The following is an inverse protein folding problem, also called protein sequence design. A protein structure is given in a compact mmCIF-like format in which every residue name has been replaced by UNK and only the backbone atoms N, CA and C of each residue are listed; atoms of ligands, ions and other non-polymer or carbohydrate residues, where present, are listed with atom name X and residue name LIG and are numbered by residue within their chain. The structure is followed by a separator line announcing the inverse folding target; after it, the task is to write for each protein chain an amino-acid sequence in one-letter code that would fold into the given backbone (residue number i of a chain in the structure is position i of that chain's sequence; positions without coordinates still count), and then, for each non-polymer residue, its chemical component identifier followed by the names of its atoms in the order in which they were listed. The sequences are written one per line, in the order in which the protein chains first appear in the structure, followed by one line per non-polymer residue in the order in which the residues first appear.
data_IF_304030959161
#
_entry.id   IF_304030959161
#
_cell.length_a   1.000
_cell.length_b   1.000
_cell.length_c   1.000
_cell.angle_alpha   90.00
_cell.angle_beta   90.00
_cell.angle_gamma   90.00
#
_symmetry.space_group_name_H-M   'P 1'
#
loop_
_entity.id
_entity.type
_entity.pdbx_description
1 polymer ?
#
# COMPACT_ATOMS: atom_id res chain seq x y z
N UNK A 1 16.17 10.88 0.56
CA UNK A 1 15.72 9.75 0.53
C UNK A 1 15.92 9.20 -0.68
N UNK A 2 17.04 8.28 -0.59
CA UNK A 2 17.88 7.44 -1.79
C UNK A 2 16.78 6.46 -1.65
N UNK A 3 16.06 5.90 -3.37
CA UNK A 3 14.83 4.90 -2.98
C UNK A 3 15.00 3.74 -2.73
N UNK A 4 14.22 3.54 -2.01
CA UNK A 4 13.80 2.26 -1.53
C UNK A 4 13.39 0.72 -2.80
N UNK A 5 13.40 1.67 -4.07
CA UNK A 5 13.31 1.22 -5.33
C UNK A 5 14.13 1.28 -6.30
N UNK A 6 15.14 0.84 -6.99
CA UNK A 6 16.42 1.37 -7.61
C UNK A 6 16.12 1.69 -8.73
N UNK A 7 16.90 2.84 -9.10
CA UNK A 7 15.85 3.63 -10.41
C UNK A 7 14.90 4.49 -10.37
N UNK A 8 14.10 4.56 -8.97
CA UNK A 8 13.35 5.32 -8.75
C UNK A 8 13.47 6.17 -7.59
N UNK A 9 13.21 8.04 -8.31
CA UNK A 9 13.42 8.88 -6.86
C UNK A 9 11.73 9.26 -7.05
N UNK A 10 11.76 10.14 -6.22
CA UNK A 10 10.63 10.88 -5.98
C UNK A 10 10.84 11.75 -4.94
N UNK A 11 10.11 12.91 -5.05
CA UNK A 11 9.47 14.31 -4.54
C UNK A 11 8.32 15.09 -4.73
N UNK A 12 8.22 15.57 -3.32
CA UNK A 12 7.20 15.93 -3.01
C UNK A 12 6.84 17.65 -3.16
N UNK A 13 5.82 18.42 -3.68
CA UNK A 13 5.24 19.65 -3.77
C UNK A 13 4.38 19.62 -3.19
N UNK A 14 4.13 20.88 -2.23
CA UNK A 14 3.38 21.46 -1.18
C UNK A 14 2.86 22.79 -2.02
N UNK A 15 2.08 23.02 -2.43
CA UNK A 15 1.42 24.01 -4.06
C UNK A 15 2.97 24.07 -4.73
N UNK A 16 3.62 25.26 -4.72
CA UNK A 16 4.59 25.43 -5.70
C UNK A 16 5.87 25.15 -5.21
N UNK A 17 5.90 24.86 -4.22
CA UNK A 17 7.59 24.58 -3.07
C UNK A 17 7.67 23.30 -2.83
N UNK A 18 9.03 22.81 -3.68
CA UNK A 18 9.56 21.37 -3.00
C UNK A 18 9.61 21.10 -1.81
N UNK A 19 8.88 20.25 -1.13
CA UNK A 19 9.64 19.52 0.10
C UNK A 19 10.72 18.91 0.80
N UNK A 20 11.15 19.65 1.64
CA UNK A 20 12.30 18.39 1.75
C UNK A 20 11.86 16.99 3.16
N UNK A 21 11.93 16.05 2.14
CA UNK A 21 11.51 14.54 2.32
C UNK A 21 12.74 13.67 3.53
N UNK A 22 12.34 14.34 4.75
CA UNK A 22 13.11 13.44 5.87
C UNK A 22 12.89 11.96 5.95
N UNK A 23 13.86 11.22 6.08
CA UNK A 23 13.76 9.59 6.56
C UNK A 23 12.94 8.60 6.97
N UNK A 24 12.07 9.54 8.27
CA UNK A 24 11.07 9.44 8.65
C UNK A 24 9.79 9.70 7.92
N UNK A 25 9.86 10.30 6.83
CA UNK A 25 8.87 10.65 5.84
C UNK A 25 7.62 11.75 6.49
N UNK A 26 8.29 12.33 7.43
CA UNK A 26 7.48 13.26 7.64
C UNK A 26 7.82 14.43 6.85
N UNK A 27 6.50 15.24 6.26
CA UNK A 27 6.17 16.53 5.10
C UNK A 27 6.06 17.57 6.00
N UNK A 28 5.10 17.81 7.23
CA UNK A 28 4.97 19.01 8.15
C UNK A 28 3.92 19.00 8.81
N UNK A 29 3.22 20.05 9.13
CA UNK A 29 2.01 20.32 9.54
C UNK A 29 1.11 21.39 8.37
N UNK A 30 0.14 21.18 8.35
CA UNK A 30 -0.30 22.18 7.04
C UNK A 30 -1.30 22.66 7.32
N UNK A 31 -2.07 24.25 7.48
CA UNK A 31 -3.24 24.63 7.70
C UNK A 31 -3.85 25.25 6.96
N UNK A 32 -3.24 25.15 5.58
CA UNK A 32 -4.23 25.78 4.72
C UNK A 32 -4.65 24.84 2.84
N UNK A 33 -5.58 24.48 2.10
CA UNK A 33 -6.07 23.87 1.16
C UNK A 33 -5.41 23.89 0.40
N UNK A 34 -4.05 24.32 -0.02
CA UNK A 34 -2.72 23.68 -0.80
C UNK A 34 -2.91 22.25 -1.18
N UNK A 35 -3.05 21.62 -2.34
CA UNK A 35 -2.59 20.65 -3.35
C UNK A 35 -1.12 20.03 -2.74
N UNK A 36 -1.04 18.64 -2.55
CA UNK A 36 0.41 18.18 -2.59
C UNK A 36 0.55 17.46 -3.66
N UNK A 37 1.87 17.71 -4.34
CA UNK A 37 2.09 17.03 -6.03
C UNK A 37 3.09 15.77 -5.28
N UNK A 38 2.69 14.38 -5.94
CA UNK A 38 3.78 13.62 -5.75
C UNK A 38 4.49 13.43 -7.57
N UNK A 39 5.92 14.11 -7.58
CA UNK A 39 6.81 13.59 -8.39
C UNK A 39 7.85 12.52 -8.39
N UNK A 40 7.44 11.42 -9.30
CA UNK A 40 7.65 10.37 -9.28
C UNK A 40 8.73 10.12 -10.91
N UNK A 41 10.01 9.82 -10.68
CA UNK A 41 10.89 10.06 -11.77
C UNK A 41 11.46 8.57 -11.43
N UNK A 42 11.53 7.90 -12.88
CA UNK A 42 11.72 6.52 -13.26
C UNK A 42 12.93 6.90 -14.10
N UNK A 43 14.66 6.09 -13.79
CA UNK A 43 15.30 6.37 -14.79
C UNK A 43 15.32 4.93 -15.74
N UNK A 44 16.50 4.70 -16.91
CA UNK A 44 16.38 3.75 -17.73
C UNK A 44 16.83 2.42 -16.80
N UNK A 45 17.87 2.95 -15.95
CA UNK A 45 17.99 1.09 -15.34
C UNK A 45 17.54 0.55 -13.97
N UNK A 46 16.25 1.55 -13.73
CA UNK A 46 14.91 0.47 -13.10
C UNK A 46 14.58 -0.34 -13.15
N UNK A 47 14.67 -1.15 -14.74
CA UNK A 47 14.18 -1.88 -15.47
C UNK A 47 12.75 -1.50 -15.72
N UNK A 48 11.81 -2.93 -15.76
CA UNK A 48 10.60 -2.77 -16.52
C UNK A 48 9.74 -1.81 -14.90
N UNK A 49 9.39 -1.03 -15.28
CA UNK A 49 8.22 -0.33 -14.26
C UNK A 49 7.23 0.08 -15.28
N UNK A 50 6.04 0.01 -14.54
CA UNK A 50 5.17 0.71 -15.23
C UNK A 50 3.82 1.23 -14.18
N UNK A 51 4.07 3.18 -14.41
CA UNK A 51 3.19 3.79 -13.18
C UNK A 51 1.00 3.68 -13.34
N UNK A 52 0.62 3.43 -12.55
CA UNK A 52 -0.55 2.99 -12.16
C UNK A 52 -1.53 3.46 -11.43
N UNK A 53 -2.73 3.45 -11.71
CA UNK A 53 -3.83 3.32 -10.56
C UNK A 53 -4.92 2.99 -11.16
N UNK A 54 -5.67 2.29 -9.48
CA UNK A 54 -6.88 1.29 -9.66
C UNK A 54 -7.95 1.71 -9.47
N UNK A 55 -9.05 1.82 -10.03
CA UNK A 55 -10.69 2.07 -9.74
C UNK A 55 -11.15 1.42 -8.41
N UNK A 56 -12.55 1.59 -8.87
CA UNK A 56 -13.58 1.01 -7.56
C UNK A 56 -13.92 -0.64 -8.36
N UNK A 57 -13.57 -0.98 -9.23
CA UNK A 57 -13.69 -2.22 -9.95
C UNK A 57 -12.69 -2.88 -10.09
N UNK A 58 -11.53 -2.63 -9.59
CA UNK A 58 -10.16 -3.36 -9.69
C UNK A 58 -9.13 -3.12 -11.00
N UNK A 59 -10.06 -2.26 -12.14
CA UNK A 59 -9.16 -1.94 -12.94
C UNK A 59 -7.70 -1.07 -12.90
N UNK A 60 -6.97 -1.88 -14.18
CA UNK A 60 -5.63 -0.88 -14.16
C UNK A 60 -5.87 0.22 -15.04
N UNK A 61 -5.79 1.55 -14.74
CA UNK A 61 -5.11 2.13 -16.07
C UNK A 61 -3.88 2.65 -15.55
N UNK A 62 -3.01 3.04 -16.50
CA UNK A 62 -1.43 3.57 -16.69
C UNK A 62 -1.96 4.58 -16.69
N UNK A 63 -0.78 5.18 -15.87
CA UNK A 63 -0.59 7.05 -15.76
C UNK A 63 0.17 7.23 -17.05
N UNK A 64 -0.65 8.65 -17.28
CA UNK A 64 0.31 9.09 -18.28
C UNK A 64 2.02 9.72 -18.14
N UNK A 65 2.64 9.68 -18.79
CA UNK A 65 4.40 10.08 -18.75
C UNK A 65 4.50 10.41 -19.47
N UNK A 66 5.27 11.71 -19.03
CA UNK A 66 6.15 13.12 -19.88
C UNK A 66 7.40 12.02 -19.54
N UNK A 67 7.81 12.57 -20.54
CA UNK A 67 9.57 11.96 -21.31
C UNK A 67 10.65 13.27 -20.86
N UNK A 68 11.50 12.74 -19.93
CA UNK A 68 12.85 13.63 -19.93
C UNK A 68 14.30 13.58 -19.77
N UNK A 69 14.71 13.85 -21.13
CA UNK A 69 16.60 12.81 -20.77
C UNK A 69 16.08 11.52 -20.66
N UNK A 70 15.61 10.57 -21.32
CA UNK A 70 15.19 9.34 -21.56
C UNK A 70 14.90 8.96 -19.96
N UNK A 71 14.43 9.72 -18.92
CA UNK A 71 13.74 9.64 -17.32
C UNK A 71 12.28 9.68 -17.92
N UNK A 72 11.45 8.62 -17.27
CA UNK A 72 9.47 8.97 -17.12
C UNK A 72 9.19 9.31 -16.01
N UNK A 73 8.11 10.53 -16.01
CA UNK A 73 8.31 11.12 -14.89
C UNK A 73 6.43 11.33 -14.97
N UNK A 74 5.88 10.79 -13.88
CA UNK A 74 4.39 10.66 -13.34
C UNK A 74 4.13 11.85 -12.11
N UNK A 75 3.28 12.37 -12.34
CA UNK A 75 2.82 13.42 -11.16
C UNK A 75 1.49 12.77 -11.46
N UNK A 76 1.32 13.07 -9.67
CA UNK A 76 -0.31 12.95 -8.86
C UNK A 76 -0.27 14.31 -8.25
N UNK A 77 -1.77 14.78 -8.46
CA UNK A 77 -2.05 15.90 -7.65
C UNK A 77 -2.93 15.19 -6.52
N UNK A 78 -2.27 15.56 -5.14
CA UNK A 78 -3.62 15.05 -4.26
C UNK A 78 -4.48 16.14 -3.36
N UNK A 79 -5.60 16.62 -3.88
CA UNK A 79 -6.15 17.34 -3.11
C UNK A 79 -6.53 17.10 -1.76
N UNK A 80 -6.30 17.93 -0.66
CA UNK A 80 -6.98 18.06 0.67
C UNK A 80 -7.83 18.14 1.09
N UNK A 81 -8.39 17.04 1.87
CA UNK A 81 -9.98 17.59 2.24
C UNK A 81 -9.78 18.03 3.93
N UNK A 82 -11.10 18.65 4.30
CA UNK A 82 -10.72 19.39 5.77
C UNK A 82 -11.97 17.65 6.78
N UNK A 83 -11.29 17.70 7.85
CA UNK A 83 -12.29 16.70 8.95
C UNK A 83 -12.88 17.81 9.61
N UNK A 84 -13.80 17.03 10.30
CA UNK A 84 -15.22 17.64 11.12
C UNK A 84 -13.96 18.57 12.28
N UNK A 85 -13.24 18.00 12.68
CA UNK A 85 -12.33 18.66 13.84
C UNK A 85 -11.40 19.32 13.20
N UNK A 86 -11.42 20.18 12.24
CA UNK A 86 -10.26 21.35 11.43
C UNK A 86 -9.46 20.63 10.89
N UNK A 87 -8.76 19.44 11.07
CA UNK A 87 -7.70 19.05 10.80
C UNK A 87 -8.02 18.60 9.10
N UNK A 88 -6.63 18.79 7.78
CA UNK A 88 -6.87 18.85 6.62
C UNK A 88 -6.03 17.51 6.80
N UNK A 89 -6.35 16.43 5.83
CA UNK A 89 -6.30 15.14 5.52
C UNK A 89 -6.12 14.82 3.87
N UNK A 90 -5.01 13.93 3.25
CA UNK A 90 -5.13 13.27 2.06
C UNK A 90 -6.50 12.31 1.68
N UNK A 91 -7.55 12.35 0.98
CA UNK A 91 -8.59 11.13 0.99
C UNK A 91 -7.98 10.20 0.10
N UNK A 92 -8.15 8.69 0.90
CA UNK A 92 -8.03 8.15 0.16
C UNK A 92 -9.50 7.62 -1.15
N UNK A 93 -9.48 6.83 -2.15
CA UNK A 93 -8.49 6.45 -2.98
C UNK A 93 -7.13 7.45 -3.37
N UNK A 94 -7.31 8.50 -3.54
CA UNK A 94 -6.71 9.59 -4.41
C UNK A 94 -5.55 10.63 -3.57
N UNK A 95 -4.48 9.57 -2.89
CA UNK A 95 -3.43 10.31 -2.18
C UNK A 95 -2.35 9.17 -2.37
N UNK A 96 -2.30 8.38 -3.89
CA UNK A 96 -1.37 7.48 -4.10
C UNK A 96 -1.29 7.44 -5.41
N UNK A 97 0.10 6.74 -5.61
CA UNK A 97 0.35 6.32 -6.58
C UNK A 97 1.08 4.80 -6.72
N UNK A 98 0.67 3.72 -7.43
CA UNK A 98 1.14 2.72 -7.34
C UNK A 98 2.13 2.52 -8.67
N UNK A 99 3.37 1.74 -8.35
CA UNK A 99 4.50 1.04 -9.40
C UNK A 99 4.61 -0.38 -9.73
N UNK A 100 3.68 -0.93 -10.66
CA UNK A 100 4.03 -2.39 -11.14
C UNK A 100 6.00 -2.35 -11.23
N UNK A 101 6.54 -3.37 -10.82
CA UNK A 101 7.94 -3.51 -10.91
C UNK A 101 7.78 -5.08 -11.60
N UNK A 102 8.11 -5.11 -13.04
CA UNK A 102 8.53 -7.38 -13.08
C UNK A 102 9.88 -7.28 -13.53
N UNK A 103 10.31 -8.51 -13.19
CA UNK A 103 11.52 -9.52 -13.81
C UNK A 103 10.64 -10.21 -15.03
N UNK A 104 11.87 -10.73 -16.43
CA UNK A 104 11.85 -11.56 -17.39
C UNK A 104 11.11 -12.52 -16.85
N UNK A 105 11.63 -13.48 -15.55
CA UNK A 105 11.37 -14.71 -14.69
C UNK A 105 10.40 -14.46 -14.55
N UNK A 106 9.25 -13.76 -14.51
CA UNK A 106 8.18 -13.70 -13.73
C UNK A 106 8.00 -12.90 -12.46
N UNK A 107 8.66 -12.75 -12.16
CA UNK A 107 8.50 -11.83 -10.55
C UNK A 107 8.34 -10.36 -10.36
N UNK A 108 7.23 -10.20 -9.88
CA UNK A 108 6.90 -9.07 -9.67
C UNK A 108 6.24 -8.59 -8.51
N UNK A 109 6.38 -7.18 -8.27
CA UNK A 109 6.00 -6.01 -7.40
C UNK A 109 5.26 -5.13 -7.17
N UNK A 110 4.27 -5.03 -6.58
CA UNK A 110 3.83 -3.53 -6.28
C UNK A 110 4.14 -2.84 -5.44
N UNK A 111 4.12 -1.90 -5.67
CA UNK A 111 5.23 -0.87 -4.65
C UNK A 111 3.94 0.40 -4.81
N UNK A 112 3.17 1.00 -3.28
CA UNK A 112 2.55 1.94 -3.13
C UNK A 112 3.15 3.47 -2.50
N UNK A 113 2.91 4.54 -3.15
CA UNK A 113 3.38 5.60 -3.18
C UNK A 113 2.69 6.62 -2.15
N UNK A 114 2.41 6.54 -1.08
CA UNK A 114 1.35 7.62 -0.83
C UNK A 114 1.88 9.12 -0.07
N UNK A 115 0.77 9.96 0.32
CA UNK A 115 0.96 10.66 1.10
C UNK A 115 -0.70 10.61 1.92
N UNK A 116 0.15 10.51 3.07
CA UNK A 116 -0.85 10.18 4.31
C UNK A 116 -1.00 11.13 5.36
N UNK A 117 -2.07 11.67 6.15
CA UNK A 117 -2.65 12.23 7.27
C UNK A 117 -3.00 11.40 8.29
N UNK A 118 -2.28 11.61 9.71
CA UNK A 118 -3.02 11.11 10.96
C UNK A 118 -2.48 12.63 11.82
N UNK A 119 -3.67 13.33 12.01
CA UNK A 119 -4.10 14.02 13.00
C UNK A 119 -3.37 15.46 12.76
N UNK A 120 -3.44 15.77 11.35
CA UNK A 120 -2.96 17.02 10.99
C UNK A 120 -1.38 16.89 10.32
N UNK A 121 -0.76 15.83 10.45
CA UNK A 121 0.25 15.60 9.97
C UNK A 121 0.41 14.62 9.21
N UNK A 122 1.69 15.42 8.32
CA UNK A 122 1.65 14.38 6.73
C UNK A 122 2.90 13.86 6.48
N UNK A 123 2.29 12.54 5.94
CA UNK A 123 4.18 11.65 6.10
C UNK A 123 3.67 11.06 4.34
N UNK A 124 5.21 11.24 3.51
CA UNK A 124 5.52 10.05 2.45
C UNK A 124 5.60 8.83 2.65
N UNK A 125 5.13 7.98 2.22
CA UNK A 125 5.14 6.80 2.92
C UNK A 125 5.38 5.70 1.39
N UNK A 126 6.16 4.92 1.76
CA UNK A 126 6.60 3.99 0.57
C UNK A 126 6.36 2.70 0.99
N UNK A 127 5.06 1.81 0.23
CA UNK A 127 4.98 0.18 0.92
C UNK A 127 4.73 -0.60 -0.47
N UNK A 128 5.34 -1.94 -0.36
CA UNK A 128 5.60 -2.98 -0.86
C UNK A 128 4.10 -3.39 -0.67
N UNK A 129 2.97 -3.38 -1.29
CA UNK A 129 1.69 -4.10 -0.98
C UNK A 129 1.69 -5.36 -1.84
N UNK A 130 2.48 -5.43 -2.84
CA UNK A 130 2.28 -7.39 -3.49
C UNK A 130 3.64 -7.57 -3.87
N UNK A 131 4.00 -8.85 -3.47
CA UNK A 131 5.22 -9.60 -4.15
C UNK A 131 4.35 -11.21 -4.46
N UNK A 132 4.80 -11.54 -6.08
CA UNK A 132 4.13 -12.42 -6.40
C UNK A 132 5.17 -12.98 -7.60
N UNK A 133 4.49 -14.09 -7.95
CA UNK A 133 5.64 -14.85 -9.27
C UNK A 133 4.21 -15.04 -10.39
N UNK A 134 4.40 -14.85 -11.32
CA UNK A 134 3.79 -15.51 -12.76
C UNK A 134 4.41 -16.97 -13.15
N UNK A 135 3.81 -17.60 -13.72
CA UNK A 135 4.20 -19.20 -14.28
C UNK A 135 3.87 -19.30 -15.37
N UNK A 136 4.52 -20.07 -16.34
CA UNK A 136 3.77 -20.83 -17.27
C UNK A 136 2.79 -21.91 -16.77
N UNK A 137 1.52 -22.00 -17.59
CA UNK A 137 0.81 -23.34 -17.15
C UNK A 137 0.69 -23.40 -18.88
N UNK A 138 0.74 -24.25 -19.40
CA UNK A 138 1.39 -24.77 -21.00
C UNK A 138 1.26 -23.42 -21.53
N UNK A 139 0.79 -22.84 -22.39
CA UNK A 139 0.50 -21.91 -23.05
C UNK A 139 0.37 -20.15 -22.61
N UNK A 140 -0.29 -20.43 -21.53
CA UNK A 140 -0.86 -19.37 -20.50
C UNK A 140 0.17 -18.55 -19.56
N UNK A 141 0.50 -17.85 -19.29
CA UNK A 141 0.34 -17.25 -18.05
C UNK A 141 -0.63 -17.03 -16.94
N UNK A 142 0.35 -17.42 -15.64
CA UNK A 142 -0.49 -17.95 -14.32
C UNK A 142 -0.16 -17.33 -13.49
N UNK A 143 -1.33 -16.62 -12.01
CA UNK A 143 -0.69 -16.08 -10.75
C UNK A 143 -1.39 -16.84 -10.08
N UNK A 144 -1.03 -17.56 -9.47
CA UNK A 144 -1.48 -18.64 -8.73
C UNK A 144 -1.67 -18.04 -7.30
N UNK A 145 -1.31 -17.49 -6.81
CA UNK A 145 -1.24 -16.57 -5.25
C UNK A 145 -2.47 -15.69 -5.36
N UNK A 146 -2.70 -14.67 -6.32
CA UNK A 146 -3.08 -13.13 -6.66
C UNK A 146 -4.41 -13.59 -7.53
N UNK A 147 -5.54 -13.17 -6.99
CA UNK A 147 -6.60 -12.83 -7.39
C UNK A 147 -6.94 -11.51 -8.33
N UNK A 148 -6.23 -11.53 -9.09
CA UNK A 148 -6.37 -9.79 -9.62
C UNK A 148 -6.51 -10.19 -11.58
N UNK A 149 -7.36 -10.36 -11.98
CA UNK A 149 -7.44 -10.64 -13.47
C UNK A 149 -7.15 -9.25 -14.53
N UNK A 150 -7.21 -8.59 -13.94
CA UNK A 150 -6.94 -7.04 -15.09
C UNK A 150 -5.19 -7.06 -14.19
N UNK A 151 -4.50 -7.17 -13.55
CA UNK A 151 -3.61 -7.53 -13.35
C UNK A 151 -2.59 -8.40 -14.24
N UNK A 152 -2.83 -9.20 -13.68
CA UNK A 152 -3.04 -10.82 -14.94
C UNK A 152 -2.79 -10.23 -16.72
N UNK A 153 -3.87 -9.97 -16.72
CA UNK A 153 -4.40 -9.37 -17.88
C UNK A 153 -2.74 -8.55 -18.75
N UNK A 154 -2.83 -7.62 -18.00
CA UNK A 154 -1.92 -6.46 -18.11
C UNK A 154 -0.20 -7.47 -18.37
N UNK A 155 -0.05 -8.17 -17.46
CA UNK A 155 1.42 -9.23 -17.30
C UNK A 155 1.80 -9.74 -18.42
N UNK A 156 0.55 -10.43 -19.25
CA UNK A 156 0.35 -11.32 -20.39
C UNK A 156 0.84 -10.61 -20.95
N UNK A 157 0.56 -8.92 -21.61
CA UNK A 157 1.20 -8.26 -22.64
C UNK A 157 2.61 -7.93 -22.21
N UNK A 158 3.13 -8.16 -21.44
CA UNK A 158 4.59 -7.80 -21.08
C UNK A 158 5.31 -8.75 -20.53
N UNK A 159 5.17 -10.24 -20.52
CA UNK A 159 5.75 -11.14 -20.18
C UNK A 159 6.29 -12.35 -21.15
N UNK A 160 7.48 -12.72 -21.26
CA UNK A 160 7.76 -13.54 -22.63
C UNK A 160 7.51 -14.72 -21.94
N UNK A 161 6.46 -15.83 -22.09
CA UNK A 161 6.23 -16.76 -21.53
C UNK A 161 6.99 -17.91 -21.82
N UNK A 162 8.36 -17.79 -22.57
CA UNK A 162 9.43 -18.61 -22.84
C UNK A 162 10.23 -18.68 -20.98
N UNK A 163 10.19 -17.45 -20.68
CA UNK A 163 11.02 -16.90 -19.49
C UNK A 163 10.35 -17.16 -18.48
N UNK A 164 9.12 -17.54 -18.36
CA UNK A 164 8.28 -17.80 -16.99
C UNK A 164 8.88 -19.38 -16.76
N UNK A 165 9.13 -19.76 -15.45
CA UNK A 165 8.80 -21.09 -14.73
C UNK A 165 7.55 -21.71 -14.75
N UNK A 166 7.58 -23.02 -14.96
CA UNK A 166 6.34 -24.01 -15.41
C UNK A 166 5.73 -23.87 -13.94
N UNK A 167 4.35 -23.70 -14.22
CA UNK A 167 3.73 -23.81 -12.80
C UNK A 167 3.76 -25.31 -11.93
N UNK A 168 4.20 -26.34 -12.11
CA UNK A 168 4.42 -27.08 -12.03
C UNK A 168 5.80 -27.04 -10.57
N UNK A 169 6.46 -25.66 -10.72
CA UNK A 169 7.24 -25.31 -9.74
C UNK A 169 6.57 -24.49 -8.63
N UNK A 170 5.48 -24.10 -8.54
CA UNK A 170 4.88 -23.50 -7.81
C UNK A 170 4.73 -24.34 -6.76
N UNK A 171 4.91 -23.36 -5.12
CA UNK A 171 5.00 -24.07 -4.05
C UNK A 171 4.06 -22.79 -3.13
N UNK A 172 2.54 -23.56 -2.75
CA UNK A 172 2.28 -22.54 -2.41
C UNK A 172 2.61 -22.16 -1.05
N UNK A 173 2.42 -21.25 -0.49
CA UNK A 173 2.37 -20.88 1.03
C UNK A 173 2.09 -21.39 2.19
N UNK A 174 3.03 -22.00 2.75
CA UNK A 174 1.94 -22.19 4.57
C UNK A 174 1.69 -21.07 4.61
N UNK A 175 0.46 -20.74 5.46
CA UNK A 175 -0.08 -19.81 5.88
C UNK A 175 0.70 -19.81 7.24
N UNK A 176 1.17 -19.15 7.93
CA UNK A 176 1.86 -18.39 9.36
C UNK A 176 0.86 -19.29 10.02
N UNK A 177 0.48 -19.91 10.82
CA UNK A 177 -0.50 -20.05 11.25
C UNK A 177 -0.76 -19.39 12.51
N UNK A 178 -2.07 -18.74 12.69
CA UNK A 178 -2.69 -18.34 13.97
C UNK A 178 -2.98 -19.12 15.08
N UNK A 179 -2.24 -20.48 15.07
CA UNK A 179 -2.84 -21.25 16.15
C UNK A 179 -2.01 -20.72 17.42
N UNK A 180 -2.56 -20.81 18.85
CA UNK A 180 -1.80 -20.29 19.94
C UNK A 180 -1.42 -19.20 20.01
N UNK A 181 -2.87 -18.04 19.62
CA UNK A 181 -2.49 -16.15 19.98
C UNK A 181 -3.29 -16.29 21.47
N UNK A 182 -2.84 -16.05 22.42
CA UNK A 182 -3.37 -16.18 23.71
C UNK A 182 -4.74 -14.82 23.68
N UNK A 183 -5.47 -14.68 24.35
CA UNK A 183 -6.76 -13.98 24.90
C UNK A 183 -5.71 -12.62 25.15
N UNK A 184 -6.59 -11.54 23.38
CA UNK A 184 -6.55 -9.63 23.85
C UNK A 184 -5.06 -9.79 23.47
N UNK A 185 -4.81 -10.58 22.29
CA UNK A 185 -3.81 -10.89 21.48
C UNK A 185 -3.82 -11.34 19.85
N UNK A 186 -3.33 -10.60 19.02
CA UNK A 186 -3.19 -10.57 17.57
C UNK A 186 -2.23 -10.28 16.94
N UNK A 187 -2.05 -10.96 16.02
CA UNK A 187 -1.16 -11.13 15.00
C UNK A 187 -1.44 -10.34 13.85
N UNK A 188 -0.71 -9.39 13.17
CA UNK A 188 -0.70 -8.63 12.14
C UNK A 188 -0.78 -9.17 11.00
N UNK A 189 -1.79 -9.59 10.13
CA UNK A 189 -1.96 -10.07 8.65
C UNK A 189 -1.57 -9.09 7.51
N UNK A 190 -2.15 -7.58 7.52
CA UNK A 190 -1.63 -7.09 6.66
C UNK A 190 -2.34 -5.25 7.30
N UNK A 191 -1.24 -4.37 6.70
CA UNK A 191 -1.49 -3.20 6.91
C UNK A 191 -1.39 -2.40 6.39
N UNK A 192 -2.24 -1.48 5.27
CA UNK A 192 -2.03 -0.52 4.16
C UNK A 192 -2.06 0.81 5.02
N UNK A 193 -0.88 1.38 4.31
CA UNK A 193 -0.20 3.17 4.89
C UNK A 193 -1.04 4.00 3.95
N UNK A 194 -1.66 3.65 2.46
CA UNK A 194 -2.40 5.00 1.55
C UNK A 194 -4.10 4.83 2.67
N UNK A 195 -4.50 3.86 3.00
CA UNK A 195 -5.62 3.62 3.27
C UNK A 195 -5.83 3.91 4.91
N UNK A 196 -4.77 3.74 5.37
CA UNK A 196 -5.02 3.35 7.13
C UNK A 196 -5.38 2.35 8.07
N UNK A 197 -5.60 1.37 7.15
CA UNK A 197 -5.93 0.47 7.61
C UNK A 197 -5.71 -0.93 7.68
N UNK A 198 -5.50 -2.09 8.20
CA UNK A 198 -5.00 -3.30 8.47
C UNK A 198 -6.07 -4.17 8.78
N UNK A 199 -5.55 -5.44 8.99
CA UNK A 199 -6.47 -6.91 9.32
C UNK A 199 -5.11 -7.31 10.08
N UNK A 200 -6.20 -7.87 11.59
CA UNK A 200 -4.92 -8.83 12.05
C UNK A 200 -5.93 -9.77 12.43
N UNK A 201 -5.46 -11.16 12.60
CA UNK A 201 -5.81 -12.38 13.25
C UNK A 201 -5.92 -12.65 14.81
N UNK A 202 -6.90 -12.68 15.60
CA UNK A 202 -7.45 -13.06 16.73
C UNK A 202 -7.75 -13.83 17.24
N UNK A 203 -7.93 -14.43 18.43
CA UNK A 203 -8.53 -16.05 19.00
C UNK A 203 -10.02 -16.38 18.53
N UNK A 204 -10.78 -14.36 18.42
CA UNK A 204 -12.24 -14.65 17.76
C UNK A 204 -12.40 -14.84 16.44
N UNK A 205 -11.19 -14.47 15.47
CA UNK A 205 -10.88 -14.16 13.86
C UNK A 205 -10.48 -13.11 13.59
N UNK A 206 -10.68 -12.76 12.37
CA UNK A 206 -10.26 -11.69 11.63
C UNK A 206 -10.94 -10.39 11.99
N UNK A 207 -9.84 -9.24 12.38
CA UNK A 207 -10.58 -8.12 12.75
C UNK A 207 -9.84 -6.66 11.69
N UNK A 208 -10.48 -5.87 11.52
CA UNK A 208 -9.95 -4.59 11.30
C UNK A 208 -9.19 -4.07 11.84
N UNK A 209 -8.07 -3.29 12.04
CA UNK A 209 -7.80 -2.27 12.67
C UNK A 209 -7.37 -0.91 11.93
N UNK A 210 -7.82 0.20 12.57
CA UNK A 210 -7.47 1.41 11.74
C UNK A 210 -6.35 2.15 12.18
N UNK A 211 -5.60 3.20 12.07
CA UNK A 211 -4.03 3.86 12.35
C UNK A 211 -4.75 4.95 13.62
N UNK A 212 -5.90 5.11 14.00
CA UNK A 212 -6.28 5.81 14.98
C UNK A 212 -6.61 5.24 16.53
N UNK A 213 -6.70 3.55 15.99
CA UNK A 213 -6.70 2.47 17.53
C UNK A 213 -5.67 2.19 17.67
N UNK A 214 -4.11 2.50 17.10
CA UNK A 214 -3.30 1.80 17.42
C UNK A 214 -2.22 3.25 18.44
N UNK A 215 -1.65 2.60 19.01
CA UNK A 215 -0.55 3.57 19.86
C UNK A 215 1.03 2.59 19.68
N UNK A 216 1.86 3.24 19.21
CA UNK A 216 3.40 2.15 19.22
C UNK A 216 4.09 2.13 20.15
N UNK A 217 3.92 3.20 21.34
CA UNK A 217 4.92 3.50 22.53
C UNK A 217 6.26 3.46 22.29
N UNK A 218 6.78 3.99 20.88
CA UNK A 218 7.97 4.22 20.87
C UNK A 218 8.21 5.42 20.23
N UNK A 219 7.70 6.33 20.85
CA UNK A 219 7.83 7.60 20.05
C UNK A 219 7.90 8.30 18.72
N UNK A 220 7.26 6.86 17.71
CA UNK A 220 7.06 7.20 16.48
C UNK A 220 5.87 8.26 16.19
N UNK A 221 6.17 9.15 15.32
CA UNK A 221 5.05 10.37 14.83
C UNK A 221 4.01 9.43 14.19
N UNK A 222 4.25 8.36 13.52
CA UNK A 222 3.34 7.77 12.46
C UNK A 222 2.80 6.49 13.75
N UNK A 223 1.10 6.31 13.37
CA UNK A 223 0.87 5.16 13.52
C UNK A 223 0.75 4.16 12.53
N UNK A 224 1.22 2.92 12.95
CA UNK A 224 0.77 1.75 12.03
C UNK A 224 1.31 0.66 12.14
N UNK A 225 1.19 -0.42 11.44
CA UNK A 225 1.16 -2.16 11.90
C UNK A 225 2.52 -3.08 10.60
N UNK A 226 2.99 -3.23 11.11
CA UNK A 226 3.93 -4.69 10.09
C UNK A 226 3.14 -5.56 10.13
N UNK A 227 3.22 -6.61 8.89
CA UNK A 227 2.98 -7.93 8.85
C UNK A 227 3.65 -8.84 9.56
N UNK A 228 2.95 -9.60 10.64
CA UNK A 228 3.62 -10.32 11.49
C UNK A 228 3.78 -10.44 12.66
N UNK A 229 3.90 -9.21 12.49
CA UNK A 229 3.80 -8.08 14.58
C UNK A 229 3.29 -8.65 15.30
N UNK A 230 3.26 -9.21 16.60
CA UNK A 230 2.27 -9.48 17.63
C UNK A 230 1.95 -8.29 18.33
N UNK A 231 0.60 -8.04 18.31
CA UNK A 231 0.14 -6.64 19.27
C UNK A 231 -0.87 -7.60 20.12
N UNK A 232 -1.11 -6.16 21.36
CA UNK A 232 -2.02 -6.26 22.46
C UNK A 232 -3.15 -5.57 21.48
N UNK A 233 -4.79 -6.05 22.34
CA UNK A 233 -5.62 -5.09 21.37
C UNK A 233 -6.47 -5.02 23.38
N UNK A 234 -7.60 -4.21 23.53
CA UNK A 234 -8.17 -3.59 23.88
C UNK A 234 -9.55 -4.31 24.14
N UNK A 235 -10.10 -4.33 23.16
CA UNK A 235 -10.93 -4.71 22.52
C UNK A 235 -11.40 -4.42 21.33
N UNK A 236 -13.00 -5.64 21.30
CA UNK A 236 -13.20 -5.98 19.55
C UNK A 236 -14.91 -5.70 19.79
N UNK A 237 -14.82 -4.68 18.78
CA UNK A 237 -15.70 -4.23 18.69
C UNK A 237 -16.58 -4.50 17.34
N UNK A 238 -17.84 -4.97 17.17
CA UNK A 238 -18.43 -4.80 15.87
C UNK A 238 -18.86 -3.60 14.89
N UNK A 239 -18.48 -4.39 13.73
CA UNK A 239 -18.24 -2.83 12.94
C UNK A 239 -20.53 -2.80 12.61
N UNK A 240 -20.68 -2.01 12.37
CA UNK A 240 -22.39 -1.40 11.68
C UNK A 240 -22.58 -1.98 10.41
N UNK A 241 -23.30 -2.69 10.61
CA UNK A 241 -23.90 -3.18 9.11
C UNK A 241 -23.98 -1.96 8.48
N UNK A 242 -23.56 -1.74 7.32
CA UNK A 242 -23.45 -0.30 6.61
C UNK A 242 -25.04 -1.36 5.73
N UNK A 243 -25.70 -0.45 5.54
CA UNK A 243 -26.88 -0.45 4.44
C UNK A 243 -26.69 -0.06 3.09
N UNK A 244 -26.10 1.05 3.07
CA UNK A 244 -26.05 1.32 1.88
C UNK A 244 -24.35 1.94 2.15
N UNK A 245 -23.32 1.80 0.98
CA UNK A 245 -21.82 2.06 0.66
C UNK A 245 -21.14 0.82 0.45
N UNK A 246 -20.02 0.92 0.04
CA UNK A 246 -18.47 -0.32 0.02
C UNK A 246 -18.94 -0.97 1.05
N UNK A 247 -19.26 -2.16 0.82
CA UNK A 247 -19.15 -3.65 1.95
C UNK A 247 -17.77 -3.55 2.44
N UNK A 248 -17.27 -3.89 2.95
CA UNK A 248 -15.99 -4.49 3.80
C UNK A 248 -15.90 -5.97 4.22
N UNK A 249 -15.65 -6.77 4.02
CA UNK A 249 -15.63 -8.46 3.96
C UNK A 249 -15.45 -7.90 6.05
N UNK A 250 -14.90 -7.02 6.54
CA UNK A 250 -14.48 -7.10 8.01
C UNK A 250 -16.06 -7.15 8.68
N UNK A 251 -16.03 -7.81 9.34
CA UNK A 251 -17.59 -7.58 10.47
C UNK A 251 -16.74 -7.25 12.30
N UNK A 252 -15.62 -7.47 12.53
CA UNK A 252 -15.37 -6.34 13.74
C UNK A 252 -13.76 -5.70 13.55
N UNK A 253 -13.75 -4.56 14.50
CA UNK A 253 -12.29 -4.25 14.62
C UNK A 253 -11.88 -3.96 15.98
N UNK A 254 -10.81 -4.29 15.97
CA UNK A 254 -9.62 -4.00 17.00
C UNK A 254 -9.47 -2.82 17.50
N UNK A 255 -9.34 -2.42 18.89
CA UNK A 255 -9.32 -1.11 19.30
C UNK A 255 -8.56 -0.94 20.42
N UNK A 256 -7.49 -0.41 20.95
CA UNK A 256 -6.37 0.14 21.69
C UNK A 256 -5.51 -0.77 21.59
N UNK A 257 -5.05 -0.60 20.41
CA UNK A 257 -4.11 -1.79 19.83
C UNK A 257 -2.92 -1.10 20.18
N UNK A 258 -1.55 -2.35 20.96
CA UNK A 258 -0.33 -2.14 21.05
C UNK A 258 0.59 -2.54 20.67
N UNK A 259 1.71 -2.56 20.55
CA UNK A 259 2.75 -3.18 19.86
C UNK A 259 3.14 -4.06 21.46
N UNK A 260 3.46 -5.72 21.34
CA UNK A 260 4.25 -6.27 22.19
C UNK A 260 5.47 -5.69 22.40
N UNK A 261 6.19 -5.93 22.93
CA UNK A 261 7.92 -6.13 23.10
C UNK A 261 8.50 -6.82 23.85
#
# INVERSE_FOLDING_TARGET
MVGEISGVSVAVKYGDKFLDVPENGFLGEFDDSSSFQLVVTVSPEAGNILTFTVNGDKDIAPKRVAKHDDQQIYKLSIALAQSQAGDFFTPYPNNHLRLLLWKSDGQIQVWEIAIISQHGKFFLTFQKTLVAACYRDEDNVVMPEVKWPQLLSLLTEHLNLDNLPPISQFQKPVPASSENLKPGTARVKWFNFAMGVGAVDTPEGLARVHWSKISRGNGSQRNYLTAGELVSFKGINQLPKKKDGRQTAFQQEASGVQLIQ
#
